data_IF_691903168796
#
_entry.id   IF_691903168796
#
_cell.length_a   1.000
_cell.length_b   1.000
_cell.length_c   1.000
_cell.angle_alpha   90.00
_cell.angle_beta   90.00
_cell.angle_gamma   90.00
#
_symmetry.space_group_name_H-M   'P 1'
#
loop_
_entity.id
_entity.type
_entity.pdbx_description
1 polymer ?
#
# COMPACT_ATOMS: atom_id res chain seq x y z
N UNK A 1 9.38 13.83 33.99
CA UNK A 1 8.25 14.60 33.31
C UNK A 1 8.61 16.32 32.78
N UNK A 2 8.87 16.14 31.52
CA UNK A 2 9.53 17.30 31.05
C UNK A 2 8.31 18.24 30.15
N UNK A 3 7.49 19.22 31.21
CA UNK A 3 6.61 19.82 30.56
C UNK A 3 5.18 20.05 31.68
N UNK A 4 5.40 21.37 32.38
CA UNK A 4 4.76 21.96 33.52
C UNK A 4 4.76 23.17 32.63
N UNK A 5 4.79 23.63 31.62
CA UNK A 5 4.47 25.17 31.01
C UNK A 5 3.77 25.56 30.00
N UNK A 6 3.18 26.89 29.74
CA UNK A 6 1.95 27.42 29.02
C UNK A 6 3.79 27.45 27.66
N UNK A 7 3.46 26.65 26.69
CA UNK A 7 4.18 26.97 25.22
C UNK A 7 4.01 26.11 24.56
N UNK A 8 4.89 26.51 23.27
CA UNK A 8 5.00 25.17 22.31
C UNK A 8 6.36 25.77 21.54
N UNK A 9 7.34 24.81 21.09
CA UNK A 9 8.70 24.91 20.97
C UNK A 9 8.39 24.53 18.89
N UNK A 10 8.91 25.55 18.86
CA UNK A 10 8.98 25.54 17.10
C UNK A 10 10.56 25.30 16.86
N UNK A 11 11.01 24.17 15.66
CA UNK A 11 12.35 23.86 15.71
C UNK A 11 12.36 24.63 14.39
N UNK A 12 13.45 25.11 13.73
CA UNK A 12 14.06 26.08 12.85
C UNK A 12 15.41 25.72 12.13
N UNK A 13 15.55 25.75 10.93
CA UNK A 13 17.24 25.74 10.19
C UNK A 13 17.52 24.09 10.45
N UNK A 14 16.91 23.36 10.75
CA UNK A 14 16.75 21.94 10.42
C UNK A 14 16.79 21.57 9.02
N UNK A 15 17.19 20.93 8.12
CA UNK A 15 17.69 20.64 6.86
C UNK A 15 16.57 18.79 6.96
N UNK A 16 16.55 18.84 5.81
CA UNK A 16 15.51 17.22 5.86
C UNK A 16 16.62 16.39 5.49
N UNK A 17 16.53 15.22 5.83
CA UNK A 17 15.22 14.56 6.75
C UNK A 17 15.61 14.72 7.98
N UNK A 18 16.63 15.18 8.62
CA UNK A 18 16.63 15.42 10.02
C UNK A 18 15.78 16.11 10.82
N UNK A 19 15.16 17.25 10.34
CA UNK A 19 14.09 17.59 10.79
C UNK A 19 12.90 17.15 11.29
N UNK A 20 12.81 16.25 10.20
CA UNK A 20 11.33 15.23 10.86
C UNK A 20 11.35 14.37 11.85
N UNK A 21 12.60 13.40 11.94
CA UNK A 21 12.87 12.70 12.93
C UNK A 21 13.03 13.66 14.14
N UNK A 22 13.47 14.73 14.23
CA UNK A 22 13.56 15.42 15.89
C UNK A 22 12.59 15.94 15.77
N UNK A 23 11.78 16.57 14.94
CA UNK A 23 10.03 16.72 15.33
C UNK A 23 9.16 15.82 15.77
N UNK A 24 9.63 14.49 15.34
CA UNK A 24 8.61 13.04 15.64
C UNK A 24 9.08 13.11 17.09
N UNK A 25 10.33 12.90 17.56
CA UNK A 25 10.73 12.34 18.46
C UNK A 25 10.56 13.39 19.86
N UNK A 26 10.78 14.85 19.75
CA UNK A 26 10.32 15.77 20.50
C UNK A 26 8.55 15.36 21.40
N UNK A 27 7.60 15.69 19.55
CA UNK A 27 6.37 15.27 20.33
C UNK A 27 5.90 13.89 20.68
N UNK A 28 6.69 12.95 20.88
CA UNK A 28 6.65 11.71 21.74
C UNK A 28 7.13 11.73 23.13
N UNK A 29 7.94 12.64 23.39
CA UNK A 29 8.43 12.88 25.06
C UNK A 29 8.08 14.16 25.23
N UNK A 30 7.42 15.15 24.62
CA UNK A 30 7.10 16.34 25.75
C UNK A 30 5.37 16.84 25.65
N UNK A 31 5.07 17.04 26.66
CA UNK A 31 3.30 17.68 26.55
C UNK A 31 3.07 18.55 26.19
N UNK A 32 4.06 19.12 25.49
CA UNK A 32 3.25 21.18 24.48
C UNK A 32 4.12 20.64 23.50
N UNK A 33 3.03 21.22 22.30
CA UNK A 33 3.02 21.20 21.07
C UNK A 33 4.80 21.26 20.47
N UNK A 34 4.94 20.56 19.56
CA UNK A 34 5.95 20.52 18.77
C UNK A 34 5.78 21.19 17.61
N UNK A 35 6.36 22.17 16.65
CA UNK A 35 6.24 22.31 15.26
C UNK A 35 7.79 22.77 14.44
N UNK A 36 7.44 22.34 13.38
CA UNK A 36 8.94 23.12 12.52
C UNK A 36 8.14 23.69 11.57
N UNK A 37 9.47 25.57 11.26
CA UNK A 37 8.89 26.39 10.99
C UNK A 37 8.87 26.43 9.55
N UNK A 38 9.99 25.93 8.80
CA UNK A 38 9.89 25.18 6.99
C UNK A 38 8.94 23.98 6.91
N UNK A 39 8.73 23.40 8.14
CA UNK A 39 7.55 22.12 7.76
C UNK A 39 6.14 22.96 7.40
N UNK A 40 6.13 23.27 8.45
CA UNK A 40 4.72 23.86 8.96
C UNK A 40 4.22 25.10 8.77
N UNK A 41 5.15 26.49 8.84
CA UNK A 41 4.94 27.95 8.58
C UNK A 41 5.18 27.93 6.96
N UNK A 42 6.29 27.47 5.93
CA UNK A 42 6.04 27.56 4.83
C UNK A 42 4.85 26.96 4.13
N UNK A 43 4.41 25.20 4.64
CA UNK A 43 3.19 25.27 4.06
C UNK A 43 2.12 25.96 4.26
N UNK A 44 1.76 26.85 5.47
CA UNK A 44 0.76 27.39 5.51
C UNK A 44 0.84 28.48 4.63
N UNK A 45 2.21 29.38 4.17
CA UNK A 45 2.09 30.32 3.22
C UNK A 45 2.30 29.83 1.90
N UNK A 46 2.58 28.57 1.29
CA UNK A 46 2.27 28.37 0.17
C UNK A 46 0.82 27.39 -0.14
N UNK A 47 -0.06 26.92 0.77
CA UNK A 47 -1.37 26.78 0.81
C UNK A 47 -2.23 27.82 0.41
N UNK A 48 -1.88 29.47 1.53
CA UNK A 48 -2.58 29.99 1.46
C UNK A 48 -2.10 31.00 -0.38
N UNK A 49 -1.22 30.88 -0.50
CA UNK A 49 -0.46 31.67 -2.04
C UNK A 49 -1.44 31.24 -3.28
N UNK A 50 -1.23 29.62 -2.89
CA UNK A 50 -1.79 28.83 -4.08
C UNK A 50 -3.42 29.18 -4.04
N UNK A 51 -4.14 28.72 -3.27
CA UNK A 51 -5.62 29.19 -2.93
C UNK A 51 -6.00 30.09 -3.54
N UNK A 52 -5.30 31.72 -3.21
CA UNK A 52 -5.65 32.75 -3.69
C UNK A 52 -4.97 33.48 -5.06
N UNK A 53 -4.25 32.36 -5.57
CA UNK A 53 -3.80 32.62 -7.05
C UNK A 53 -5.01 31.63 -7.78
N UNK A 54 -5.28 30.62 -7.39
CA UNK A 54 -6.94 29.61 -7.60
C UNK A 54 -7.71 30.53 -8.18
N UNK A 55 -8.15 31.40 -6.98
CA UNK A 55 -9.38 32.44 -6.56
C UNK A 55 -8.94 33.32 -8.05
N UNK A 56 -7.75 33.97 -7.45
CA UNK A 56 -7.83 35.12 -8.89
C UNK A 56 -8.12 34.73 -10.30
N UNK A 57 -7.35 33.47 -10.71
CA UNK A 57 -7.29 32.68 -11.87
C UNK A 57 -8.83 32.25 -11.79
N UNK A 58 -9.42 32.85 -11.08
CA UNK A 58 -11.12 31.52 -11.47
C UNK A 58 -10.94 30.67 -11.59
N UNK A 59 -10.31 29.65 -11.30
CA UNK A 59 -9.95 27.88 -11.16
C UNK A 59 -10.61 27.68 -9.68
N UNK A 60 -11.48 26.52 -10.13
CA UNK A 60 -11.30 25.63 -8.63
C UNK A 60 -10.38 24.65 -8.36
N UNK A 61 -10.41 24.31 -7.08
CA UNK A 61 -8.89 23.70 -6.60
C UNK A 61 -9.07 22.26 -7.39
N UNK A 62 -10.10 21.93 -7.47
CA UNK A 62 -10.18 20.22 -8.42
C UNK A 62 -10.03 20.41 -9.45
N UNK A 63 -9.59 21.67 -10.30
CA UNK A 63 -9.50 21.50 -11.91
C UNK A 63 -7.65 21.96 -11.84
N UNK A 64 -7.26 21.88 -10.55
CA UNK A 64 -6.01 22.24 -10.33
C UNK A 64 -4.66 21.02 -10.73
N UNK A 65 -4.10 20.38 -12.06
CA UNK A 65 -2.71 20.02 -11.50
C UNK A 65 -1.80 20.45 -11.20
N UNK A 66 -1.16 20.82 -10.51
CA UNK A 66 0.12 21.12 -9.77
C UNK A 66 1.68 20.50 -9.93
N UNK A 67 2.05 20.28 -10.61
CA UNK A 67 3.65 19.70 -10.06
C UNK A 67 4.83 20.35 -9.66
N UNK A 68 4.92 19.90 -8.22
CA UNK A 68 6.13 21.19 -7.54
C UNK A 68 7.36 19.81 -7.78
N UNK A 69 8.30 20.58 -7.93
CA UNK A 69 9.69 20.14 -8.77
C UNK A 69 10.57 20.67 -7.44
N UNK A 70 11.61 20.01 -6.41
CA UNK A 70 12.17 20.97 -6.17
C UNK A 70 11.87 21.33 -4.35
N UNK A 71 11.04 19.78 -4.11
CA UNK A 71 10.15 20.66 -2.67
C UNK A 71 11.28 20.01 -1.77
N UNK A 72 11.74 20.99 -0.84
CA UNK A 72 12.37 20.78 0.33
C UNK A 72 11.28 20.48 1.38
N UNK A 73 11.39 21.00 3.04
CA UNK A 73 10.78 19.96 4.01
C UNK A 73 9.16 20.38 4.10
N UNK A 74 9.24 21.97 3.69
CA UNK A 74 8.05 22.44 3.25
C UNK A 74 7.07 22.11 2.17
N UNK A 75 7.32 21.51 1.05
CA UNK A 75 6.91 21.15 -0.28
C UNK A 75 6.63 19.49 -0.27
N UNK A 76 7.16 19.07 0.92
CA UNK A 76 7.46 17.58 1.17
C UNK A 76 6.07 17.30 2.55
N UNK A 77 6.08 18.01 3.20
CA UNK A 77 5.00 18.52 4.31
C UNK A 77 3.44 19.30 3.76
N UNK A 78 3.79 19.93 2.84
CA UNK A 78 2.46 20.40 2.18
C UNK A 78 1.54 18.66 0.92
N UNK A 79 2.71 18.08 0.76
CA UNK A 79 2.21 17.01 -0.59
C UNK A 79 2.16 15.83 0.51
N UNK A 80 2.66 15.48 1.62
CA UNK A 80 2.21 14.22 2.69
C UNK A 80 0.67 15.22 3.22
N UNK A 81 0.82 15.95 3.66
CA UNK A 81 -0.24 16.43 4.20
C UNK A 81 -1.47 16.81 3.50
N UNK A 82 -1.97 16.45 1.93
CA UNK A 82 -2.47 16.09 1.00
C UNK A 82 -2.60 14.42 0.78
N UNK A 83 -1.50 13.83 0.33
CA UNK A 83 -1.96 12.27 0.47
C UNK A 83 -0.11 11.60 0.67
N UNK A 84 0.00 10.80 1.77
CA UNK A 84 1.18 10.46 2.12
C UNK A 84 0.72 8.34 1.40
N UNK A 85 0.35 8.48 0.47
CA UNK A 85 0.17 7.53 -0.22
C UNK A 85 0.89 7.49 -1.40
N UNK A 86 0.31 8.80 -1.65
CA UNK A 86 1.04 9.57 -3.21
C UNK A 86 2.11 9.86 -3.21
N UNK A 87 2.72 10.79 -1.95
CA UNK A 87 4.30 11.05 -1.79
C UNK A 87 5.46 10.09 -1.92
N UNK A 88 4.91 8.49 -0.52
CA UNK A 88 5.55 7.92 -0.53
C UNK A 88 5.89 6.61 -1.77
N UNK A 89 5.11 7.03 -2.67
CA UNK A 89 4.99 6.55 -4.16
C UNK A 89 6.10 6.84 -4.84
N UNK A 90 5.80 8.26 -4.91
CA UNK A 90 6.91 9.40 -5.65
C UNK A 90 7.98 9.18 -4.95
N UNK A 91 8.87 9.15 -3.74
CA UNK A 91 9.33 9.38 -2.91
C UNK A 91 10.78 7.47 -4.01
N UNK A 92 9.64 6.89 -3.97
CA UNK A 92 10.32 5.30 -4.15
C UNK A 92 10.53 5.00 -5.54
N UNK A 93 9.41 5.99 -6.44
CA UNK A 93 9.91 6.44 -7.93
C UNK A 93 11.38 7.06 -8.55
N UNK A 94 11.49 7.94 -7.83
CA UNK A 94 12.60 8.96 -7.70
C UNK A 94 14.13 7.83 -7.03
N UNK A 95 14.28 6.85 -6.32
CA UNK A 95 14.93 6.00 -5.78
C UNK A 95 15.55 6.65 -4.37
N UNK A 96 14.37 7.42 -3.42
CA UNK A 96 14.77 7.14 -2.32
C UNK A 96 13.86 6.30 -1.35
N UNK A 97 14.26 5.11 -2.00
CA UNK A 97 13.68 3.97 -1.17
C UNK A 97 14.10 2.25 -2.08
N UNK A 98 14.26 1.92 -1.38
CA UNK A 98 14.50 0.04 -2.23
C UNK A 98 12.89 -0.65 -2.28
N UNK A 99 11.90 0.02 -1.21
CA UNK A 99 10.69 -0.71 -1.35
C UNK A 99 9.76 0.43 -0.27
N UNK A 100 8.27 -0.29 -0.98
CA UNK A 100 7.11 0.95 0.02
C UNK A 100 6.22 -0.22 0.84
N UNK A 101 6.01 -0.20 1.83
CA UNK A 101 5.12 -0.82 2.37
C UNK A 101 4.07 0.41 2.97
N UNK A 102 2.79 0.28 2.94
CA UNK A 102 1.81 1.01 3.01
C UNK A 102 0.49 0.46 3.66
N UNK A 103 -0.76 1.61 3.86
CA UNK A 103 -1.80 1.24 3.85
C UNK A 103 -2.20 0.78 5.40
N UNK A 104 -1.85 0.73 6.31
CA UNK A 104 -1.93 0.19 7.60
C UNK A 104 -3.46 0.51 8.36
N UNK A 105 -3.07 2.12 7.96
CA UNK A 105 -4.51 3.12 8.25
C UNK A 105 -5.60 3.42 7.85
N UNK A 106 -5.81 2.78 6.18
CA UNK A 106 -6.62 2.78 5.25
C UNK A 106 -7.24 1.54 4.62
N UNK A 107 -7.99 1.49 3.54
CA UNK A 107 -8.69 0.22 3.40
C UNK A 107 -7.53 0.33 1.92
N UNK A 108 -7.02 -1.01 1.76
CA UNK A 108 -6.43 -1.31 0.52
C UNK A 108 -6.70 -1.07 -0.77
N UNK A 109 -8.00 -1.13 -1.30
CA UNK A 109 -8.44 -0.71 -2.51
C UNK A 109 -8.49 0.91 -2.34
N UNK A 110 -8.88 1.36 -1.90
CA UNK A 110 -8.82 3.52 -1.40
C UNK A 110 -6.99 3.08 -1.53
N UNK A 111 -6.40 2.60 -1.01
CA UNK A 111 -4.41 2.75 -1.17
C UNK A 111 -4.26 2.60 -2.42
N UNK A 112 -4.52 1.50 -3.05
CA UNK A 112 -4.29 1.12 -4.51
C UNK A 112 -4.49 2.00 -5.39
N UNK A 113 -5.76 2.61 -5.12
CA UNK A 113 -6.19 3.80 -6.25
C UNK A 113 -4.85 4.85 -6.02
N UNK A 114 -4.79 5.09 -5.11
CA UNK A 114 -3.51 6.21 -4.59
C UNK A 114 -2.61 6.06 -5.24
N UNK A 115 -1.92 4.84 -5.40
CA UNK A 115 -0.69 4.35 -5.93
C UNK A 115 -0.51 4.41 -7.30
N UNK A 116 -1.96 3.34 -8.07
CA UNK A 116 -2.04 3.90 -9.08
C UNK A 116 -2.00 5.37 -10.17
N UNK A 117 -1.60 6.47 -8.92
CA UNK A 117 -1.46 7.76 -9.56
C UNK A 117 -0.11 7.95 -10.04
N UNK A 118 0.93 7.21 -9.54
CA UNK A 118 2.28 7.08 -9.78
C UNK A 118 2.78 5.78 -10.38
N UNK A 119 2.52 4.70 -10.05
CA UNK A 119 2.58 3.29 -10.39
C UNK A 119 1.43 2.00 -11.01
N UNK A 120 1.84 1.65 -12.22
CA UNK A 120 0.71 1.14 -12.95
C UNK A 120 0.70 0.07 -12.08
N UNK A 121 -0.46 -0.26 -10.90
CA UNK A 121 -0.32 -1.56 -10.25
C UNK A 121 -2.02 -1.65 -10.44
N UNK A 122 -2.77 -1.66 -11.07
CA UNK A 122 -4.20 -1.98 -11.69
C UNK A 122 -4.41 -3.35 -12.72
N UNK A 123 -5.50 -3.50 -12.66
CA UNK A 123 -5.70 -4.92 -13.66
C UNK A 123 -5.20 -4.54 -15.36
N UNK A 124 -5.47 -3.57 -15.95
CA UNK A 124 -5.14 -3.01 -16.85
C UNK A 124 -3.34 -3.20 -16.77
N UNK A 125 -2.90 -3.01 -15.90
CA UNK A 125 -0.80 -3.18 -16.02
C UNK A 125 -1.08 -4.56 -15.65
N UNK A 126 -1.85 -5.42 -15.53
CA UNK A 126 -1.77 -6.71 -15.00
C UNK A 126 -1.70 -6.94 -13.23
N UNK A 127 -1.58 -6.11 -12.72
CA UNK A 127 -1.61 -6.35 -10.91
C UNK A 127 -2.72 -6.82 -10.29
N UNK A 128 -1.94 -8.15 -9.79
CA UNK A 128 -2.60 -8.91 -8.98
C UNK A 128 -2.68 -9.07 -7.52
N UNK A 129 -4.18 -9.26 -6.41
CA UNK A 129 -3.72 -9.07 -5.53
C UNK A 129 -3.75 -10.82 -4.85
N UNK A 130 -2.02 -11.23 -4.08
CA UNK A 130 -2.56 -12.66 -4.05
C UNK A 130 -2.61 -12.98 -1.74
N UNK A 131 -3.26 -13.78 -1.85
CA UNK A 131 -3.34 -13.62 -0.26
C UNK A 131 -2.81 -15.04 -0.26
N UNK A 132 -2.08 -15.35 0.88
CA UNK A 132 -1.44 -16.26 1.68
C UNK A 132 -2.17 -16.67 2.63
N UNK A 133 -2.94 -17.81 2.99
CA UNK A 133 -3.33 -18.36 4.00
C UNK A 133 -2.66 -19.69 5.07
N UNK A 134 -2.20 -19.21 6.13
CA UNK A 134 -1.45 -20.28 6.89
C UNK A 134 -1.79 -20.77 7.76
N UNK A 135 -2.14 -22.34 7.56
CA UNK A 135 -2.50 -23.12 8.56
C UNK A 135 -2.16 -24.79 9.02
N UNK A 136 -1.83 -25.02 9.72
CA UNK A 136 -0.97 -26.39 10.18
C UNK A 136 0.26 -26.44 9.32
N UNK A 137 0.94 -25.50 9.56
CA UNK A 137 2.18 -25.59 8.67
C UNK A 137 2.36 -25.37 7.09
N UNK A 138 1.43 -25.54 6.91
CA UNK A 138 0.45 -25.80 5.11
C UNK A 138 0.09 -24.25 4.69
N UNK A 139 0.42 -23.82 3.18
CA UNK A 139 0.07 -22.68 2.88
C UNK A 139 -0.69 -22.74 1.77
N UNK A 140 -1.58 -22.02 2.05
CA UNK A 140 -2.68 -22.45 0.24
C UNK A 140 -2.56 -20.47 0.20
N UNK A 141 -2.66 -20.30 -1.01
CA UNK A 141 -3.14 -18.70 -1.84
C UNK A 141 -4.59 -18.88 -2.58
N UNK A 142 -4.93 -17.93 -1.94
CA UNK A 142 -6.10 -17.42 -2.83
C UNK A 142 -5.98 -16.60 -3.34
N UNK A 143 -6.61 -16.10 -5.03
CA UNK A 143 -6.13 -15.26 -5.98
C UNK A 143 -7.17 -14.28 -6.11
N UNK A 144 -6.36 -13.04 -6.26
CA UNK A 144 -7.54 -11.67 -6.44
C UNK A 144 -8.64 -11.35 -5.71
N UNK A 145 -7.20 -10.96 -4.76
CA UNK A 145 -8.34 -10.59 -3.36
C UNK A 145 -8.29 -8.75 -3.11
N UNK A 146 -7.85 -8.13 -4.43
CA UNK A 146 -7.37 -6.69 -3.85
C UNK A 146 -7.57 -5.94 -5.79
N UNK A 147 -7.41 -6.16 -6.48
CA UNK A 147 -6.98 -5.64 -8.13
C UNK A 147 -8.61 -5.62 -8.92
N UNK A 148 -8.59 -7.21 -9.53
CA UNK A 148 -10.16 -7.61 -10.40
C UNK A 148 -11.05 -7.12 -9.61
N UNK A 149 -11.85 -7.03 -9.79
CA UNK A 149 -13.76 -6.73 -9.30
C UNK A 149 -14.05 -8.61 -10.14
N UNK A 150 -14.17 -8.37 -10.80
CA UNK A 150 -14.81 -9.61 -12.27
C UNK A 150 -13.21 -9.62 -13.42
N UNK A 151 -12.19 -10.89 -13.21
CA UNK A 151 -11.53 -11.01 -14.06
C UNK A 151 -12.07 -11.92 -15.35
N UNK A 152 -11.26 -11.80 -16.17
CA UNK A 152 -11.98 -12.49 -17.87
C UNK A 152 -10.59 -13.70 -17.52
N UNK A 153 -10.96 -14.28 -18.71
CA UNK A 153 -10.04 -15.43 -19.01
C UNK A 153 -8.59 -14.81 -19.06
N UNK A 154 -8.02 -14.15 -19.61
CA UNK A 154 -6.88 -13.78 -19.72
C UNK A 154 -6.19 -13.22 -18.30
N UNK A 155 -6.73 -12.25 -17.36
CA UNK A 155 -6.68 -11.84 -16.42
C UNK A 155 -6.71 -13.40 -15.37
N UNK A 156 -7.60 -14.25 -15.31
CA UNK A 156 -7.61 -15.69 -14.67
C UNK A 156 -6.46 -16.38 -14.76
N UNK A 157 -5.78 -15.95 -15.91
CA UNK A 157 -4.41 -16.77 -16.53
C UNK A 157 -3.09 -16.01 -15.84
N UNK A 158 -3.24 -14.79 -16.24
CA UNK A 158 -2.22 -13.66 -15.33
C UNK A 158 -2.11 -13.76 -14.06
N UNK A 159 -3.20 -13.84 -13.46
CA UNK A 159 -3.39 -13.63 -11.76
C UNK A 159 -2.98 -15.40 -11.55
N UNK A 160 -3.18 -16.27 -12.18
CA UNK A 160 -2.45 -17.54 -11.93
C UNK A 160 -1.02 -17.56 -11.93
N UNK A 161 -0.49 -17.25 -12.79
CA UNK A 161 1.00 -17.54 -13.29
C UNK A 161 1.84 -16.60 -12.34
N UNK A 162 0.87 -15.43 -11.63
CA UNK A 162 1.71 -14.22 -10.52
C UNK A 162 1.83 -15.10 -9.36
N UNK A 163 0.67 -15.50 -9.00
CA UNK A 163 0.12 -16.59 -7.72
C UNK A 163 1.46 -17.63 -7.74
N UNK A 164 1.62 -18.20 -8.59
CA UNK A 164 2.53 -19.34 -8.93
C UNK A 164 4.17 -18.77 -9.09
N UNK A 165 4.53 -17.59 -9.41
CA UNK A 165 5.74 -16.74 -8.64
C UNK A 165 5.76 -16.77 -6.79
N UNK A 166 4.92 -16.02 -6.60
CA UNK A 166 4.64 -15.88 -4.95
C UNK A 166 4.70 -17.17 -3.98
N UNK A 167 4.15 -18.36 -4.74
CA UNK A 167 4.12 -19.30 -3.86
C UNK A 167 4.98 -20.00 -3.95
N UNK A 168 6.74 -20.02 -5.13
CA UNK A 168 7.68 -20.56 -5.26
C UNK A 168 8.47 -19.27 -4.07
N UNK A 169 8.45 -18.35 -3.98
CA UNK A 169 9.18 -17.34 -3.24
C UNK A 169 8.99 -17.36 -1.99
N UNK A 170 7.38 -18.10 -1.57
CA UNK A 170 7.05 -18.68 -0.16
C UNK A 170 7.57 -19.91 0.32
N UNK A 171 7.80 -20.89 -0.75
CA UNK A 171 8.62 -22.17 -0.83
C UNK A 171 7.97 -23.25 -1.28
N UNK A 172 6.43 -23.48 -1.30
CA UNK A 172 6.06 -24.22 -2.07
C UNK A 172 5.96 -24.39 -3.80
N UNK A 173 5.84 -25.56 -3.68
CA UNK A 173 5.78 -25.93 -5.55
C UNK A 173 4.45 -25.49 -6.01
N UNK A 174 4.18 -24.57 -6.80
CA UNK A 174 2.78 -24.50 -7.21
C UNK A 174 1.93 -25.08 -8.00
N UNK A 175 0.82 -25.24 -7.28
CA UNK A 175 -0.24 -26.63 -7.61
C UNK A 175 -1.35 -25.70 -7.87
N UNK A 176 -1.86 -25.30 -9.00
CA UNK A 176 -3.05 -24.39 -9.09
C UNK A 176 -4.50 -25.20 -9.47
N UNK A 177 -5.51 -24.48 -9.24
CA UNK A 177 -7.05 -25.09 -9.23
C UNK A 177 -7.36 -23.61 -9.10
N UNK A 178 -8.29 -24.29 -10.39
CA UNK A 178 -9.70 -22.91 -10.70
C UNK A 178 -10.80 -23.24 -10.32
N UNK A 179 -11.42 -22.65 -9.20
CA UNK A 179 -12.78 -23.12 -8.32
C UNK A 179 -13.73 -22.16 -9.45
N UNK A 180 -14.47 -22.83 -9.65
CA UNK A 180 -15.93 -22.61 -10.48
C UNK A 180 -17.41 -23.32 -9.80
N UNK A 181 -18.60 -22.60 -9.77
CA UNK A 181 -19.73 -23.06 -9.28
C UNK A 181 -20.25 -24.18 -10.32
N UNK A 182 -19.30 -24.64 -11.81
CA UNK A 182 -19.81 -25.69 -12.49
C UNK A 182 -18.87 -26.80 -12.29
N UNK A 183 -19.35 -27.74 -11.76
CA UNK A 183 -18.66 -29.41 -11.79
C UNK A 183 -17.69 -29.86 -12.67
N UNK A 184 -17.16 -28.57 -13.67
CA UNK A 184 -16.27 -28.98 -15.01
C UNK A 184 -14.88 -28.51 -14.61
N UNK A 185 -14.35 -27.90 -13.50
CA UNK A 185 -13.05 -27.58 -13.78
C UNK A 185 -12.10 -27.45 -12.88
N UNK A 186 -12.09 -28.29 -11.59
CA UNK A 186 -11.36 -29.28 -11.25
C UNK A 186 -10.96 -30.67 -11.97
N UNK A 187 -9.60 -30.37 -12.94
CA UNK A 187 -9.25 -31.43 -13.88
C UNK A 187 -7.85 -31.72 -13.45
N UNK A 188 -7.85 -32.72 -12.30
CA UNK A 188 -6.88 -34.34 -12.13
C UNK A 188 -5.61 -33.25 -11.95
N UNK A 189 -5.73 -33.08 -10.32
CA UNK A 189 -4.51 -32.66 -10.02
C UNK A 189 -4.27 -33.97 -8.90
N UNK A 190 -2.72 -34.61 -9.04
CA UNK A 190 -2.56 -36.25 -8.59
C UNK A 190 -2.29 -35.74 -6.85
N UNK A 191 -3.47 -34.82 -5.87
CA UNK A 191 -3.16 -34.62 -4.77
C UNK A 191 -3.40 -33.25 -4.91
N UNK A 192 -3.88 -32.14 -3.30
CA UNK A 192 -4.09 -31.20 -2.73
C UNK A 192 -3.64 -29.83 -3.61
N UNK A 193 -4.98 -29.01 -3.97
CA UNK A 193 -3.90 -27.56 -4.86
C UNK A 193 -3.60 -26.74 -3.32
N UNK A 194 -2.28 -25.86 -3.72
CA UNK A 194 -2.20 -25.10 -3.09
C UNK A 194 -2.42 -23.43 -3.39
N UNK A 195 -2.90 -23.21 -4.22
CA UNK A 195 -3.28 -22.04 -5.60
C UNK A 195 -4.87 -22.24 -6.11
N UNK A 196 -5.30 -21.37 -5.42
CA UNK A 196 -6.69 -21.26 -5.73
C UNK A 196 -7.27 -20.31 -6.58
N UNK A 197 -7.69 -20.25 -7.52
CA UNK A 197 -8.13 -19.33 -8.53
C UNK A 197 -9.45 -19.12 -8.30
N UNK A 198 -10.22 -17.95 -7.97
CA UNK A 198 -11.78 -17.97 -8.01
C UNK A 198 -12.19 -17.10 -8.75
N UNK A 199 -13.37 -17.06 -9.07
CA UNK A 199 -13.50 -16.34 -10.43
C UNK A 199 -14.02 -14.75 -10.39
N UNK A 200 -14.01 -14.69 -9.05
CA UNK A 200 -14.69 -12.48 -8.67
C UNK A 200 -13.75 -12.45 -7.31
N UNK A 201 -13.44 -11.78 -7.02
CA UNK A 201 -13.03 -11.07 -5.77
C UNK A 201 -13.76 -11.12 -4.44
N UNK A 202 -15.31 -11.16 -4.77
CA UNK A 202 -16.18 -11.16 -3.39
C UNK A 202 -16.12 -12.34 -2.72
N UNK A 203 -16.24 -13.43 -4.03
CA UNK A 203 -15.88 -14.99 -3.83
C UNK A 203 -14.32 -15.16 -3.29
N UNK A 204 -13.19 -14.64 -3.46
CA UNK A 204 -11.97 -14.80 -3.06
C UNK A 204 -12.08 -14.16 -1.49
N UNK A 205 -12.92 -12.83 -0.64
CA UNK A 205 -12.79 -12.08 0.04
C UNK A 205 -13.46 -13.18 1.05
N UNK A 206 -14.68 -13.70 0.58
CA UNK A 206 -15.19 -14.63 1.43
C UNK A 206 -14.93 -15.85 1.86
N UNK A 207 -14.02 -16.42 0.89
CA UNK A 207 -12.91 -17.54 1.51
C UNK A 207 -11.99 -17.76 2.08
N UNK A 208 -11.70 -16.00 1.92
CA UNK A 208 -9.81 -15.75 2.94
C UNK A 208 -10.88 -15.57 4.31
N UNK A 209 -12.09 -15.18 4.80
CA UNK A 209 -12.83 -14.66 6.10
C UNK A 209 -13.28 -16.16 6.30
N UNK A 210 -14.08 -16.77 5.68
CA UNK A 210 -13.56 -18.52 6.38
C UNK A 210 -12.91 -19.20 6.81
N UNK A 211 -11.62 -19.26 6.01
CA UNK A 211 -10.50 -19.42 6.14
C UNK A 211 -9.85 -19.22 7.64
N UNK A 212 -9.62 -17.54 7.85
CA UNK A 212 -9.60 -17.07 8.81
C UNK A 212 -10.55 -17.58 10.05
N UNK A 213 -11.56 -17.25 10.14
CA UNK A 213 -12.66 -17.34 11.38
C UNK A 213 -12.93 -18.89 11.41
N UNK A 214 -13.08 -19.84 10.53
CA UNK A 214 -13.77 -21.32 10.86
C UNK A 214 -12.15 -22.15 11.01
N UNK A 215 -11.19 -21.95 10.39
CA UNK A 215 -9.75 -23.04 10.34
C UNK A 215 -8.90 -21.90 11.12
N UNK A 216 -9.23 -20.90 11.90
CA UNK A 216 -7.93 -20.31 12.76
C UNK A 216 -6.69 -20.23 11.34
N UNK A 217 -7.09 -19.95 10.43
CA UNK A 217 -5.80 -19.59 9.39
C UNK A 217 -5.42 -18.33 9.55
N UNK A 218 -3.43 -18.25 9.53
CA UNK A 218 -3.17 -16.97 9.77
C UNK A 218 -3.25 -16.72 8.18
N UNK A 219 -3.97 -15.17 7.96
CA UNK A 219 -3.78 -14.68 6.80
C UNK A 219 -2.74 -13.67 6.46
N UNK A 220 -2.07 -13.35 5.27
CA UNK A 220 -1.02 -12.55 5.07
C UNK A 220 -1.12 -11.88 3.66
N UNK A 221 -1.56 -10.86 3.36
CA UNK A 221 -1.62 -9.95 2.05
C UNK A 221 -2.62 -9.04 2.50
N UNK A 222 -3.10 -8.39 1.13
CA UNK A 222 -3.09 -9.12 -0.25
C UNK A 222 -1.76 -8.42 -0.61
N UNK A 223 -0.58 -9.77 -0.87
CA UNK A 223 0.43 -9.15 -1.77
C UNK A 223 0.15 -9.00 -3.73
N UNK A 224 1.20 -7.75 -3.93
CA UNK A 224 0.89 -6.93 -4.64
C UNK A 224 1.57 -7.31 -5.70
N UNK A 225 1.05 -8.33 -6.97
CA UNK A 225 2.53 -9.08 -7.56
C UNK A 225 2.04 -7.64 -9.05
N UNK A 226 3.80 -8.22 -9.16
CA UNK A 226 3.49 -7.41 -10.83
C UNK A 226 3.54 -6.59 -11.05
N UNK A 227 3.90 -5.11 -10.54
CA UNK A 227 4.38 -4.04 -10.45
C UNK A 227 5.94 -4.79 -10.71
N UNK A 228 6.06 -3.17 -11.59
CA UNK A 228 7.79 -2.95 -11.65
C UNK A 228 8.65 -2.52 -9.92
N UNK A 229 7.99 -2.07 -9.52
CA UNK A 229 8.44 -1.77 -7.77
C UNK A 229 8.01 -2.36 -6.87
N UNK A 230 8.99 -2.26 -6.06
CA UNK A 230 8.18 -3.45 -4.73
C UNK A 230 7.35 -2.62 -3.47
N UNK A 231 6.27 -2.79 -3.85
CA UNK A 231 5.10 -2.42 -3.73
C UNK A 231 3.82 -3.24 -2.89
N UNK A 232 3.99 -3.11 -1.58
CA UNK A 232 2.91 -3.89 -1.03
C UNK A 232 2.15 -3.10 0.44
N UNK A 233 0.62 -3.72 0.06
CA UNK A 233 -0.10 -2.80 1.23
C UNK A 233 -0.47 -3.67 1.94
N UNK A 234 -0.63 -3.41 3.04
CA UNK A 234 -1.07 -4.05 4.49
C UNK A 234 -1.88 -3.70 4.97
N UNK A 235 -2.68 -3.92 6.02
CA UNK A 235 -3.35 -4.18 7.30
C UNK A 235 -2.49 -3.55 8.23
N UNK A 236 -2.81 -2.70 9.41
CA UNK A 236 -2.21 -2.44 10.54
C UNK A 236 -1.66 -3.51 11.36
N UNK A 237 -2.02 -4.94 11.05
CA UNK A 237 -1.51 -6.06 11.55
C UNK A 237 -0.38 -6.82 11.03
N UNK A 238 -0.74 -6.80 9.72
CA UNK A 238 0.52 -7.53 9.35
C UNK A 238 2.15 -6.60 8.56
N UNK A 239 2.00 -5.21 9.19
CA UNK A 239 3.35 -4.54 8.65
C UNK A 239 4.64 -4.90 8.21
N UNK A 240 4.86 -5.73 9.21
CA UNK A 240 6.36 -6.55 9.67
C UNK A 240 6.76 -7.92 8.49
N UNK A 241 5.21 -8.35 8.11
CA UNK A 241 5.24 -9.41 7.31
C UNK A 241 5.32 -8.83 6.08
N UNK A 242 4.61 -8.03 5.52
CA UNK A 242 4.21 -7.14 4.15
C UNK A 242 5.67 -6.39 3.97
N UNK A 243 6.49 -5.64 5.15
CA UNK A 243 7.93 -5.45 4.50
C UNK A 243 9.00 -6.34 4.73
N UNK A 244 8.83 -7.51 5.44
CA UNK A 244 10.00 -8.89 4.66
C UNK A 244 9.41 -9.00 2.84
N UNK A 245 7.82 -9.31 2.97
CA UNK A 245 7.61 -9.41 1.75
C UNK A 245 8.36 -8.45 0.72
N UNK A 246 8.14 -7.01 0.89
CA UNK A 246 8.33 -6.03 0.59
C UNK A 246 9.91 -6.28 -0.13
N UNK A 247 11.23 -6.42 0.72
CA UNK A 247 12.01 -6.52 1.01
C UNK A 247 12.91 -7.84 0.11
N UNK A 248 12.27 -8.58 0.31
CA UNK A 248 12.27 -9.69 -0.55
C UNK A 248 12.45 -9.70 -2.12
N UNK A 249 11.20 -8.67 -2.48
CA UNK A 249 10.99 -8.92 -3.69
C UNK A 249 9.96 -9.83 -4.39
N UNK A 250 8.89 -10.05 -3.19
CA UNK A 250 7.78 -11.56 -3.32
C UNK A 250 6.68 -10.23 -4.19
N UNK A 251 6.81 -10.56 -5.09
CA UNK A 251 5.40 -10.28 -5.91
C UNK A 251 5.54 -9.82 -7.44
#
# INVERSE_FOLDING_TARGET
MIGQTFGGITLEDIKAPECFIIEQQLKEVMDIPVFHDDQHGSAVIYAAGLINALHISGKKIEDGRIVLNGAGAAGIACLAARDRHVLSALMLAHGHGDDLVTGATRKSAHVLELINHVFDADADHGGAGVTALLHKGRIALILDTLVHEWPDEEDLANIARRAAGVARHLGPKPRVAFVSFRHSAIRALNGPANILVVSARHSALISVKLMQEMAAATVIGPILSGVDQAIQICSSNDILNMAVLAACKVG
#
